data_IF_192861632437
#
_entry.id   IF_192861632437
#
_cell.length_a   1.000
_cell.length_b   1.000
_cell.length_c   1.000
_cell.angle_alpha   90.00
_cell.angle_beta   90.00
_cell.angle_gamma   90.00
#
_symmetry.space_group_name_H-M   'P 1'
#
loop_
_entity.id
_entity.type
_entity.pdbx_description
1 polymer ?
#
# COMPACT_ATOMS: atom_id res chain seq x y z
N UNK A 1 -26.55 -37.41 8.10
CA UNK A 1 -26.15 -35.71 8.20
C UNK A 1 -24.54 -36.24 6.46
N UNK A 2 -24.63 -36.75 5.64
CA UNK A 2 -23.75 -37.04 4.95
C UNK A 2 -23.93 -37.00 3.96
N UNK A 3 -25.39 -36.49 3.13
CA UNK A 3 -25.93 -36.33 1.99
C UNK A 3 -25.91 -34.52 1.56
N UNK A 4 -25.60 -33.74 2.53
CA UNK A 4 -25.97 -32.71 2.34
C UNK A 4 -24.20 -31.43 1.42
N UNK A 5 -23.21 -32.10 2.15
CA UNK A 5 -22.10 -32.39 1.64
C UNK A 5 -21.85 -32.79 0.24
N UNK A 6 -22.47 -33.81 -0.14
CA UNK A 6 -22.40 -34.47 -1.26
C UNK A 6 -22.55 -34.35 -2.52
N UNK A 7 -23.41 -32.78 -2.99
CA UNK A 7 -23.71 -31.81 -3.67
C UNK A 7 -22.98 -30.93 -4.15
N UNK A 8 -21.68 -30.84 -3.63
CA UNK A 8 -21.19 -29.12 -3.96
C UNK A 8 -19.93 -29.95 -4.51
N UNK A 9 -19.84 -29.61 -5.84
CA UNK A 9 -18.65 -30.16 -6.91
C UNK A 9 -16.83 -29.82 -6.01
N UNK A 10 -16.40 -30.51 -6.17
CA UNK A 10 -15.39 -30.67 -5.22
C UNK A 10 -13.80 -30.03 -6.51
N UNK A 11 -13.19 -29.51 -6.08
CA UNK A 11 -12.42 -28.45 -6.66
C UNK A 11 -10.90 -28.73 -6.39
N UNK A 12 -10.26 -29.55 -7.24
CA UNK A 12 -8.65 -29.44 -7.41
C UNK A 12 -8.24 -28.30 -7.78
N UNK A 13 -7.13 -27.57 -6.54
CA UNK A 13 -5.95 -26.22 -6.78
C UNK A 13 -4.90 -27.04 -7.18
N UNK A 14 -4.48 -26.46 -8.26
CA UNK A 14 -3.05 -26.60 -8.84
C UNK A 14 -2.52 -25.28 -8.90
N UNK A 15 -1.25 -25.78 -8.25
CA UNK A 15 -0.14 -24.50 -7.95
C UNK A 15 1.30 -25.04 -7.99
N UNK A 16 1.63 -23.71 -9.39
CA UNK A 16 3.19 -23.82 -10.06
C UNK A 16 3.78 -23.80 -9.04
N UNK A 17 4.97 -23.82 -9.37
CA UNK A 17 5.78 -23.66 -8.26
C UNK A 17 6.72 -22.62 -9.13
N UNK A 18 8.01 -22.10 -8.39
CA UNK A 18 8.88 -20.11 -9.20
C UNK A 18 8.96 -20.04 -10.78
N UNK A 19 8.40 -21.48 -11.52
CA UNK A 19 9.01 -21.57 -13.10
C UNK A 19 7.58 -21.08 -13.78
N UNK A 20 7.16 -20.12 -13.76
CA UNK A 20 6.25 -19.84 -14.29
C UNK A 20 5.19 -20.65 -15.49
N UNK A 21 4.67 -21.56 -14.89
CA UNK A 21 4.06 -22.92 -15.57
C UNK A 21 2.78 -22.29 -16.38
N UNK A 22 2.47 -22.43 -17.48
CA UNK A 22 0.92 -21.92 -18.20
C UNK A 22 0.28 -22.64 -17.19
N UNK A 23 -1.51 -21.69 -17.74
CA UNK A 23 -2.28 -22.32 -17.12
C UNK A 23 -2.74 -24.24 -18.24
N UNK A 24 -2.43 -24.30 -19.46
CA UNK A 24 -2.74 -25.13 -20.29
C UNK A 24 -1.60 -26.21 -19.96
N UNK A 25 -0.23 -25.84 -19.59
CA UNK A 25 0.42 -26.61 -19.55
C UNK A 25 0.05 -27.29 -17.95
N UNK A 26 -0.41 -26.26 -17.00
CA UNK A 26 -0.86 -27.37 -15.55
C UNK A 26 -2.62 -28.33 -15.40
N UNK A 27 -2.94 -27.74 -16.60
CA UNK A 27 -4.38 -28.49 -16.93
C UNK A 27 -4.17 -29.56 -17.73
N UNK A 28 -3.16 -29.83 -18.53
CA UNK A 28 -2.88 -30.11 -19.30
C UNK A 28 -4.12 -30.61 -21.07
N UNK A 29 -4.31 -29.12 -21.16
CA UNK A 29 -5.20 -28.92 -22.47
C UNK A 29 -5.05 -27.38 -22.68
N UNK A 30 -5.01 -27.34 -24.05
CA UNK A 30 -4.93 -25.74 -24.75
C UNK A 30 -6.18 -25.01 -24.88
N UNK A 31 -7.44 -25.40 -24.20
CA UNK A 31 -8.11 -24.52 -23.99
C UNK A 31 -8.58 -24.25 -23.10
N UNK A 32 -7.78 -23.35 -22.45
CA UNK A 32 -8.42 -22.74 -20.97
C UNK A 32 -8.95 -21.70 -20.65
N UNK A 33 -9.67 -21.34 -19.46
CA UNK A 33 -10.38 -20.00 -19.44
C UNK A 33 -10.41 -19.21 -18.42
N UNK A 34 -10.10 -17.92 -18.22
CA UNK A 34 -10.18 -17.42 -16.67
C UNK A 34 -11.41 -17.48 -16.35
N UNK A 35 -11.26 -18.01 -14.94
CA UNK A 35 -13.02 -18.26 -14.62
C UNK A 35 -12.82 -16.94 -13.32
N UNK A 36 -11.71 -16.45 -12.68
CA UNK A 36 -11.27 -15.55 -11.51
C UNK A 36 -9.85 -14.83 -11.59
N UNK A 37 -9.84 -14.16 -10.84
CA UNK A 37 -8.81 -13.01 -11.13
C UNK A 37 -8.47 -11.56 -12.25
N UNK A 38 -7.43 -11.45 -12.14
CA UNK A 38 -6.66 -10.83 -13.42
C UNK A 38 -5.39 -10.98 -14.05
N UNK A 39 -4.90 -10.11 -14.91
CA UNK A 39 -3.64 -10.53 -15.25
C UNK A 39 -2.44 -10.53 -14.80
N UNK A 40 -2.69 -10.29 -13.56
CA UNK A 40 -1.63 -10.79 -12.77
C UNK A 40 -1.62 -11.73 -11.70
N UNK A 41 -2.42 -12.04 -11.33
CA UNK A 41 -2.56 -13.29 -10.55
C UNK A 41 -4.88 -13.76 -11.15
N UNK A 42 -4.65 -15.17 -11.46
CA UNK A 42 -6.00 -15.53 -12.02
C UNK A 42 -6.33 -17.03 -11.81
N UNK A 43 -7.78 -17.49 -11.46
CA UNK A 43 -7.55 -18.91 -11.33
C UNK A 43 -8.30 -19.53 -12.74
N UNK A 44 -7.55 -20.32 -13.77
CA UNK A 44 -7.79 -21.00 -14.64
C UNK A 44 -8.58 -22.42 -14.58
N UNK A 45 -9.35 -22.92 -15.36
CA UNK A 45 -10.00 -24.07 -15.74
C UNK A 45 -10.10 -24.10 -17.45
N UNK A 46 -10.45 -25.56 -17.82
CA UNK A 46 -10.39 -26.14 -19.07
C UNK A 46 -11.97 -25.17 -19.28
N UNK A 47 -12.37 -25.29 -20.93
CA UNK A 47 -13.08 -24.88 -21.16
C UNK A 47 -14.29 -25.57 -21.10
N UNK A 48 -14.07 -26.68 -21.24
CA UNK A 48 -15.31 -27.52 -21.17
C UNK A 48 -15.58 -27.76 -18.97
N UNK A 49 -14.92 -27.30 -18.58
CA UNK A 49 -14.88 -27.21 -16.84
C UNK A 49 -15.25 -25.29 -16.57
N UNK A 50 -15.73 -25.20 -17.32
CA UNK A 50 -16.20 -23.54 -17.02
C UNK A 50 -16.94 -23.43 -16.41
N UNK A 51 -18.58 -24.76 -16.64
CA UNK A 51 -19.63 -24.42 -15.95
C UNK A 51 -19.95 -25.29 -14.97
N UNK A 52 -18.68 -26.06 -14.15
CA UNK A 52 -19.16 -26.72 -13.73
C UNK A 52 -20.16 -27.52 -12.65
N UNK A 53 -20.46 -26.10 -11.98
CA UNK A 53 -21.07 -26.08 -10.79
C UNK A 53 -22.30 -26.16 -11.15
N UNK A 54 -22.88 -25.95 -12.69
CA UNK A 54 -24.28 -26.39 -13.17
C UNK A 54 -24.53 -27.51 -13.45
N UNK A 55 -23.38 -28.37 -13.73
CA UNK A 55 -23.56 -30.23 -14.11
C UNK A 55 -22.56 -30.65 -13.00
N UNK A 56 -23.42 -30.51 -11.56
CA UNK A 56 -22.44 -31.43 -10.34
C UNK A 56 -22.63 -33.05 -10.78
N UNK A 57 -23.51 -33.17 -11.36
CA UNK A 57 -23.58 -34.67 -11.68
C UNK A 57 -22.29 -35.50 -12.53
N UNK A 58 -21.93 -34.56 -14.00
CA UNK A 58 -20.70 -35.02 -14.47
C UNK A 58 -19.68 -34.88 -13.83
N UNK A 59 -19.60 -34.45 -12.45
CA UNK A 59 -18.18 -34.53 -11.56
C UNK A 59 -18.39 -35.33 -10.08
N UNK A 60 -19.23 -36.25 -10.25
CA UNK A 60 -19.59 -36.92 -8.85
C UNK A 60 -18.30 -37.57 -9.12
N UNK A 61 -18.07 -38.17 -7.83
CA UNK A 61 -16.07 -38.91 -7.25
C UNK A 61 -15.40 -38.30 -8.06
N UNK A 62 -15.17 -37.20 -8.67
CA UNK A 62 -13.84 -36.43 -9.45
C UNK A 62 -13.81 -34.58 -9.29
N UNK A 63 -12.65 -34.34 -8.82
CA UNK A 63 -12.72 -33.21 -8.86
C UNK A 63 -12.25 -31.99 -9.97
N UNK A 64 -12.72 -31.03 -10.04
CA UNK A 64 -12.97 -29.90 -10.99
C UNK A 64 -11.27 -29.47 -10.68
N UNK A 65 -10.42 -29.82 -11.88
CA UNK A 65 -9.37 -28.94 -11.64
C UNK A 65 -8.81 -27.44 -11.79
N UNK A 66 -8.41 -26.51 -10.61
CA UNK A 66 -8.55 -25.51 -11.13
C UNK A 66 -6.78 -25.11 -10.86
N UNK A 67 -6.26 -24.06 -12.30
CA UNK A 67 -4.71 -23.46 -12.11
C UNK A 67 -4.64 -22.58 -11.41
N UNK A 68 -3.82 -22.01 -10.79
CA UNK A 68 -3.71 -20.83 -10.04
C UNK A 68 -2.33 -20.11 -10.50
N UNK A 69 -2.67 -19.23 -11.27
CA UNK A 69 -1.04 -18.96 -12.09
C UNK A 69 -1.12 -17.46 -11.38
N UNK A 70 0.13 -17.53 -10.95
CA UNK A 70 0.45 -16.30 -9.72
C UNK A 70 2.05 -15.81 -9.92
N UNK A 71 2.71 -16.17 -11.48
CA UNK A 71 4.20 -15.69 -11.92
C UNK A 71 4.19 -14.35 -12.27
N UNK A 72 3.40 -13.65 -12.33
CA UNK A 72 3.25 -12.24 -12.53
C UNK A 72 3.32 -10.81 -11.35
N UNK A 73 2.87 -12.01 -10.08
CA UNK A 73 2.91 -11.38 -9.01
C UNK A 73 4.71 -11.37 -8.64
N UNK A 74 5.26 -12.07 -9.41
CA UNK A 74 7.30 -12.10 -8.98
C UNK A 74 7.86 -11.64 -10.34
N UNK A 75 7.75 -11.88 -11.29
CA UNK A 75 8.11 -11.61 -12.47
C UNK A 75 7.91 -10.58 -13.43
N UNK A 76 6.96 -9.81 -13.07
CA UNK A 76 6.07 -8.47 -13.49
C UNK A 76 6.84 -7.28 -13.93
N UNK A 77 6.25 -6.22 -14.53
CA UNK A 77 6.76 -5.01 -15.18
C UNK A 77 8.10 -4.41 -14.35
N UNK A 78 8.95 -3.60 -15.27
CA UNK A 78 10.39 -2.39 -14.35
C UNK A 78 10.00 -1.52 -13.63
N UNK A 79 8.30 -1.19 -13.25
CA UNK A 79 7.89 -0.09 -12.49
C UNK A 79 8.20 -1.07 -11.08
N UNK A 80 9.02 -1.95 -10.98
CA UNK A 80 9.07 -2.89 -9.68
C UNK A 80 10.66 -2.28 -9.10
N UNK A 81 11.61 -1.54 -9.53
CA UNK A 81 12.38 -0.89 -9.34
C UNK A 81 11.96 0.38 -7.96
N UNK A 82 10.91 0.65 -8.34
CA UNK A 82 10.54 1.77 -7.49
C UNK A 82 9.91 1.01 -6.63
N UNK A 83 9.78 -0.07 -5.75
CA UNK A 83 9.56 -0.76 -5.10
C UNK A 83 10.81 -0.67 -3.77
N UNK A 84 11.75 -0.40 -4.38
CA UNK A 84 12.70 -0.17 -3.82
C UNK A 84 12.70 0.68 -2.47
N UNK A 85 11.76 1.76 -2.85
CA UNK A 85 11.80 3.06 -1.71
C UNK A 85 11.04 2.52 -0.78
N UNK A 86 9.80 1.59 -1.06
CA UNK A 86 9.16 1.02 -0.27
C UNK A 86 9.27 -0.47 0.65
N UNK A 87 10.91 -0.77 0.30
CA UNK A 87 11.33 -1.49 0.28
C UNK A 87 11.66 -1.99 2.14
N UNK A 88 11.49 -1.25 2.86
CA UNK A 88 11.76 -0.69 4.40
C UNK A 88 10.22 -1.09 5.31
N UNK A 89 9.13 -0.62 4.77
CA UNK A 89 7.54 -0.94 4.61
C UNK A 89 7.52 -2.56 4.36
N UNK A 90 7.97 -3.09 3.39
CA UNK A 90 7.90 -4.39 2.86
C UNK A 90 8.48 -5.06 3.77
N UNK A 91 9.50 -5.09 4.38
CA UNK A 91 10.40 -5.66 6.02
C UNK A 91 9.41 -5.59 7.04
N UNK A 92 8.70 -4.19 7.18
CA UNK A 92 7.79 -4.05 8.62
C UNK A 92 6.31 -4.78 7.94
N UNK A 93 6.26 -5.06 7.24
CA UNK A 93 5.04 -6.06 6.09
C UNK A 93 5.21 -7.49 7.28
N UNK A 94 6.54 -7.62 6.47
CA UNK A 94 6.76 -9.49 7.07
C UNK A 94 6.94 -9.41 8.36
N UNK A 95 7.73 -8.26 9.13
CA UNK A 95 7.96 -8.38 11.08
C UNK A 95 6.62 -8.49 11.30
N UNK A 96 5.38 -8.31 10.55
CA UNK A 96 4.08 -8.24 11.61
C UNK A 96 3.69 -9.92 11.10
N UNK A 97 3.80 -10.36 9.76
CA UNK A 97 3.52 -11.51 10.18
C UNK A 97 4.65 -13.09 11.03
N UNK A 98 6.00 -12.40 10.75
CA UNK A 98 6.60 -13.14 11.74
C UNK A 98 6.30 -12.94 13.33
N UNK A 99 4.63 -12.64 13.72
CA UNK A 99 4.36 -12.21 14.81
C UNK A 99 5.14 -13.27 15.84
N UNK A 100 5.16 -13.79 17.09
CA UNK A 100 5.07 -14.96 18.22
C UNK A 100 4.27 -15.55 18.35
N UNK A 101 3.67 -16.52 18.08
CA UNK A 101 2.28 -17.47 18.67
C UNK A 101 2.31 -18.04 20.16
N UNK A 102 2.38 -16.85 20.25
CA UNK A 102 1.99 -17.14 22.38
C UNK A 102 0.71 -16.86 22.68
N UNK A 103 0.11 -17.76 23.32
CA UNK A 103 -0.99 -18.05 23.63
C UNK A 103 -1.54 -17.59 24.98
N UNK A 104 -0.28 -17.67 26.00
CA UNK A 104 -0.18 -17.07 27.35
C UNK A 104 0.11 -15.59 27.63
N UNK A 105 1.03 -15.18 26.48
CA UNK A 105 1.78 -13.64 26.76
C UNK A 105 0.94 -13.13 26.16
N UNK A 106 -0.66 -12.54 26.38
CA UNK A 106 -1.19 -11.72 25.13
C UNK A 106 -1.19 -10.60 25.10
N UNK A 107 -0.74 -10.00 26.23
CA UNK A 107 0.18 -8.58 26.82
C UNK A 107 1.60 -7.93 25.36
N UNK A 108 2.28 -8.89 25.45
CA UNK A 108 3.29 -9.37 24.80
C UNK A 108 3.22 -9.20 23.66
N UNK A 109 2.05 -10.03 22.73
CA UNK A 109 2.32 -9.75 21.74
C UNK A 109 1.47 -8.73 21.02
N UNK A 110 0.84 -8.15 21.58
CA UNK A 110 -0.28 -6.90 21.24
C UNK A 110 1.34 -5.89 21.38
N UNK A 111 1.81 -5.32 22.10
CA UNK A 111 2.94 -4.79 22.02
C UNK A 111 3.63 -4.85 21.27
N UNK A 112 3.99 -6.25 20.78
CA UNK A 112 4.59 -5.85 19.20
C UNK A 112 4.04 -5.20 18.22
N UNK A 113 2.32 -5.82 18.13
CA UNK A 113 1.60 -5.11 17.16
C UNK A 113 1.87 -3.98 17.69
N UNK A 114 1.77 -3.43 18.22
CA UNK A 114 1.75 -1.70 18.32
C UNK A 114 2.93 -1.44 17.89
N UNK A 115 4.37 -1.89 18.15
CA UNK A 115 5.34 -1.10 18.09
C UNK A 115 5.89 -1.04 16.47
N UNK A 116 5.67 -2.38 15.80
CA UNK A 116 5.48 -2.95 14.40
C UNK A 116 4.64 -1.78 13.91
N UNK A 117 3.39 -1.61 13.90
CA UNK A 117 2.33 -0.53 13.38
C UNK A 117 3.09 1.03 13.96
N UNK A 118 3.72 1.30 14.76
CA UNK A 118 4.58 2.44 15.14
C UNK A 118 5.78 2.73 14.16
N UNK A 119 6.17 1.76 13.90
CA UNK A 119 7.66 1.48 13.44
C UNK A 119 7.41 1.85 11.64
N UNK A 120 6.25 1.42 11.07
CA UNK A 120 5.59 1.92 9.97
C UNK A 120 5.09 3.21 9.93
N UNK A 121 4.64 3.76 10.81
CA UNK A 121 4.11 4.81 10.76
C UNK A 121 5.28 5.97 11.23
N UNK A 122 5.95 5.86 11.46
CA UNK A 122 7.63 6.52 11.61
C UNK A 122 8.34 6.05 10.45
N UNK A 123 8.04 5.37 9.71
CA UNK A 123 8.95 5.17 8.28
C UNK A 123 7.97 5.95 7.26
N UNK A 124 6.85 6.43 7.23
CA UNK A 124 5.94 7.64 6.89
C UNK A 124 6.20 8.33 6.60
N UNK A 125 6.13 9.31 8.28
CA UNK A 125 6.71 10.56 8.77
C UNK A 125 8.64 10.77 8.04
N UNK A 126 9.10 9.88 8.39
CA UNK A 126 10.57 10.27 7.43
C UNK A 126 10.60 9.89 5.96
N UNK A 127 10.09 9.14 5.27
CA UNK A 127 9.25 9.36 3.93
C UNK A 127 8.85 10.87 3.33
N UNK A 128 8.18 11.60 4.28
CA UNK A 128 7.40 12.09 3.76
C UNK A 128 8.70 13.78 3.98
N UNK A 129 9.15 13.22 5.36
CA UNK A 129 10.06 14.43 5.66
C UNK A 129 11.30 14.77 4.61
N UNK A 130 11.47 13.47 4.34
CA UNK A 130 12.70 13.44 3.74
C UNK A 130 12.48 14.41 1.75
N UNK A 131 11.08 13.69 1.85
CA UNK A 131 10.93 14.97 0.56
C UNK A 131 10.34 16.44 0.96
N UNK A 132 9.93 16.53 2.41
CA UNK A 132 9.98 17.96 2.65
C UNK A 132 11.84 18.91 2.66
N UNK A 133 12.21 18.21 3.11
CA UNK A 133 13.47 18.21 3.20
C UNK A 133 14.45 19.11 1.40
N UNK A 134 14.34 17.95 0.72
CA UNK A 134 14.45 18.21 -0.38
C UNK A 134 13.51 19.70 -1.12
N UNK A 135 12.46 19.70 -0.96
CA UNK A 135 11.42 20.66 -1.85
C UNK A 135 11.46 21.80 -1.06
N UNK A 136 11.37 21.90 0.40
CA UNK A 136 11.00 23.35 1.11
C UNK A 136 12.02 23.49 1.41
N UNK A 137 13.65 23.02 2.54
CA UNK A 137 14.30 23.36 2.51
C UNK A 137 15.65 23.80 1.47
N UNK A 138 15.97 22.64 1.03
CA UNK A 138 16.75 22.71 -0.16
C UNK A 138 16.87 23.50 -1.25
N UNK A 139 15.49 23.43 -1.80
CA UNK A 139 14.92 23.62 -3.08
C UNK A 139 14.16 25.22 -3.08
N UNK A 140 13.11 25.35 -2.49
CA UNK A 140 12.47 26.24 -2.24
C UNK A 140 13.17 27.28 -0.99
N UNK A 141 13.54 27.50 -0.15
CA UNK A 141 14.27 27.97 1.02
C UNK A 141 15.62 28.41 0.48
N UNK A 142 16.71 26.86 0.64
CA UNK A 142 17.97 27.81 0.16
C UNK A 142 18.39 28.35 -0.93
N UNK A 143 17.75 26.96 -2.12
CA UNK A 143 18.35 27.49 -3.60
C UNK A 143 17.81 28.69 -4.19
N UNK A 144 16.19 28.79 -4.24
CA UNK A 144 15.45 29.67 -4.39
C UNK A 144 15.66 31.25 -3.84
N UNK A 145 15.93 31.04 -2.81
CA UNK A 145 16.31 32.48 -2.00
C UNK A 145 17.93 32.66 -2.17
N UNK A 146 18.45 31.76 -2.85
CA UNK A 146 20.42 32.09 -3.06
C UNK A 146 20.63 32.53 -4.79
N UNK A 147 20.96 33.73 -4.53
CA UNK A 147 21.16 34.30 -6.08
C UNK A 147 22.02 33.37 -7.05
N UNK A 148 22.92 32.50 -6.61
CA UNK A 148 24.24 32.24 -6.84
C UNK A 148 23.53 30.70 -7.17
N UNK A 149 23.17 30.10 -6.53
CA UNK A 149 21.91 28.91 -6.75
C UNK A 149 20.99 28.93 -7.95
N UNK A 150 20.27 30.19 -7.81
CA UNK A 150 19.17 30.28 -8.81
C UNK A 150 19.83 30.42 -10.11
N UNK A 151 20.68 31.17 -10.24
CA UNK A 151 21.49 31.37 -11.43
C UNK A 151 21.10 30.89 -12.83
N UNK A 152 22.17 29.86 -12.62
CA UNK A 152 22.22 28.65 -13.36
C UNK A 152 20.93 27.43 -13.73
N UNK A 153 19.88 27.56 -12.89
CA UNK A 153 18.82 27.21 -13.30
C UNK A 153 17.22 27.83 -13.38
N UNK A 154 17.66 27.68 -14.80
CA UNK A 154 16.48 28.63 -15.11
C UNK A 154 14.78 28.25 -14.85
N UNK A 155 14.41 27.01 -14.72
CA UNK A 155 13.44 25.99 -14.19
C UNK A 155 13.05 26.80 -12.60
N UNK A 156 14.13 27.18 -11.84
CA UNK A 156 14.03 28.10 -10.58
C UNK A 156 13.72 29.29 -10.61
N UNK A 157 13.74 30.43 -11.80
CA UNK A 157 13.70 32.09 -12.22
C UNK A 157 12.17 32.57 -11.94
N UNK A 158 11.76 31.57 -11.78
CA UNK A 158 10.48 32.14 -11.59
C UNK A 158 10.20 32.37 -9.86
N UNK A 159 10.75 31.26 -8.98
CA UNK A 159 10.63 31.62 -7.49
C UNK A 159 12.39 31.54 -7.03
N UNK A 160 12.84 32.34 -7.85
CA UNK A 160 14.29 32.82 -7.44
C UNK A 160 13.89 34.48 -6.91
N UNK A 161 14.50 34.67 -5.50
CA UNK A 161 14.95 35.67 -5.53
C UNK A 161 16.16 36.89 -6.10
N UNK A 162 15.88 37.99 -6.61
CA UNK A 162 17.16 38.89 -6.66
C UNK A 162 18.13 38.88 -5.56
N UNK A 163 19.19 39.52 -6.00
CA UNK A 163 20.15 40.18 -5.34
C UNK A 163 19.84 41.48 -4.31
N UNK A 164 18.75 41.58 -4.35
CA UNK A 164 18.02 42.70 -3.35
C UNK A 164 17.25 41.79 -2.52
N UNK A 165 17.06 40.60 -3.01
CA UNK A 165 15.83 39.80 -1.91
C UNK A 165 14.76 40.52 -2.13
N UNK A 166 14.14 40.49 -3.46
CA UNK A 166 13.23 41.28 -4.82
C UNK A 166 12.85 40.27 -5.40
N UNK A 167 11.50 40.12 -5.92
CA UNK A 167 11.26 39.23 -7.08
C UNK A 167 9.84 39.06 -7.68
N UNK A 168 10.00 38.77 -8.56
CA UNK A 168 8.22 38.24 -9.10
C UNK A 168 7.50 37.71 -8.02
N UNK A 169 5.77 37.65 -8.12
CA UNK A 169 4.93 36.96 -7.25
C UNK A 169 5.27 36.12 -6.49
N UNK A 170 6.19 34.96 -6.93
CA UNK A 170 6.40 33.42 -6.14
C UNK A 170 7.45 33.46 -5.54
N UNK A 171 8.06 35.15 -5.37
CA UNK A 171 9.88 34.58 -4.88
C UNK A 171 9.39 35.02 -3.44
N UNK A 172 8.14 35.69 -3.57
CA UNK A 172 7.90 35.50 -1.85
C UNK A 172 8.03 34.25 -1.26
N UNK A 173 8.63 34.43 0.34
CA UNK A 173 9.10 33.33 1.34
C UNK A 173 7.71 32.13 1.73
N UNK A 174 6.95 32.87 1.67
CA UNK A 174 5.55 31.66 2.08
C UNK A 174 4.82 31.37 0.95
N UNK A 175 4.95 31.66 -0.44
CA UNK A 175 4.30 31.49 -1.66
C UNK A 175 5.13 30.46 -2.06
N UNK A 176 6.32 30.49 -2.39
CA UNK A 176 7.58 29.36 -3.02
C UNK A 176 7.25 28.24 -2.12
N UNK A 177 7.57 28.35 -0.34
CA UNK A 177 7.23 27.17 0.19
C UNK A 177 6.13 26.36 0.32
N UNK A 178 4.61 27.56 0.03
CA UNK A 178 3.33 26.93 -0.28
C UNK A 178 3.19 25.94 -1.66
N UNK A 179 4.14 26.46 -2.74
CA UNK A 179 4.00 25.65 -4.03
C UNK A 179 5.21 24.33 -3.61
N UNK A 180 6.20 24.18 -3.23
CA UNK A 180 6.92 23.29 -2.84
C UNK A 180 6.49 22.55 -2.10
N UNK A 181 5.64 22.88 -1.36
CA UNK A 181 4.81 21.37 -0.28
C UNK A 181 3.63 21.03 -1.76
N UNK A 182 3.33 21.15 -2.76
CA UNK A 182 2.53 20.15 -3.67
C UNK A 182 3.04 18.87 -3.45
N UNK A 183 4.92 18.93 -3.56
CA UNK A 183 5.38 17.82 -4.36
C UNK A 183 5.19 16.70 -3.11
N UNK A 184 5.81 17.32 -1.70
CA UNK A 184 5.03 15.84 -0.25
C UNK A 184 4.10 15.70 -0.83
N UNK A 185 3.23 16.38 -0.43
CA UNK A 185 1.51 16.42 -0.39
C UNK A 185 1.29 15.19 -1.46
N UNK A 186 1.45 15.39 -2.82
CA UNK A 186 1.41 15.09 -4.09
C UNK A 186 1.95 13.51 -3.93
N UNK A 187 3.15 13.20 -3.38
CA UNK A 187 3.67 11.94 -3.13
C UNK A 187 2.95 11.42 -1.83
N UNK A 188 2.42 11.83 -1.06
CA UNK A 188 1.07 11.31 0.44
C UNK A 188 -0.02 10.75 -0.29
N UNK A 189 -0.47 12.01 -1.90
CA UNK A 189 -1.44 11.34 -2.58
C UNK A 189 -1.54 10.09 -3.18
N UNK A 190 -0.63 10.10 -3.56
CA UNK A 190 -0.18 8.95 -4.70
C UNK A 190 -0.41 7.83 -3.91
N UNK A 191 0.25 7.86 -3.25
CA UNK A 191 0.45 6.51 -2.04
C UNK A 191 -0.80 6.12 -1.57
N UNK A 192 -1.78 7.10 -1.20
CA UNK A 192 -2.99 6.99 -0.68
C UNK A 192 -3.77 6.28 -2.16
N UNK A 193 -3.88 6.99 -3.40
CA UNK A 193 -4.19 6.50 -4.32
C UNK A 193 -4.06 4.86 -4.57
N UNK A 194 -2.45 4.88 -5.16
CA UNK A 194 -2.45 3.43 -4.90
C UNK A 194 -2.64 2.59 -3.89
N UNK A 195 -2.66 2.68 -2.60
CA UNK A 195 -3.42 1.83 -1.29
C UNK A 195 -5.12 2.15 -1.86
N UNK A 196 -5.55 3.00 -1.91
CA UNK A 196 -7.09 3.04 -2.22
C UNK A 196 -7.29 1.84 -3.38
N UNK A 197 -6.48 1.70 -4.32
CA UNK A 197 -6.68 1.12 -5.74
C UNK A 197 -6.62 -0.03 -5.47
N UNK A 198 -5.35 -0.40 -5.03
CA UNK A 198 -5.13 -1.90 -4.74
C UNK A 198 -5.90 -2.68 -3.34
N UNK A 199 -6.19 -1.50 -2.26
CA UNK A 199 -7.51 -2.35 -1.65
C UNK A 199 -8.78 -2.52 -2.20
N UNK A 200 -9.48 -1.64 -2.67
CA UNK A 200 -10.68 -2.07 -3.21
C UNK A 200 -10.95 -3.05 -4.71
N UNK A 201 -9.83 -3.06 -5.41
CA UNK A 201 -9.59 -4.50 -6.01
C UNK A 201 -9.29 -5.88 -5.24
N UNK A 202 -8.45 -6.35 -4.24
CA UNK A 202 -8.40 -7.21 -3.40
C UNK A 202 -9.48 -7.59 -2.39
N UNK A 203 -9.81 -6.41 -1.68
CA UNK A 203 -10.32 -6.16 -0.20
C UNK A 203 -11.97 -6.21 -1.12
N UNK A 204 -12.85 -6.48 -2.03
CA UNK A 204 -13.86 -6.05 -2.18
C UNK A 204 -14.75 -7.51 -1.66
N UNK A 205 -14.23 -8.33 -2.11
CA UNK A 205 -14.39 -10.13 -2.22
C UNK A 205 -14.79 -10.20 -0.70
N UNK A 206 -16.00 -10.72 -0.56
CA UNK A 206 -16.66 -10.66 0.87
C UNK A 206 -16.42 -12.39 1.45
N UNK A 207 -15.68 -12.82 1.83
CA UNK A 207 -15.69 -14.16 2.80
C UNK A 207 -17.20 -14.91 2.43
N UNK A 208 -16.92 -16.10 2.11
CA UNK A 208 -18.34 -16.96 1.66
C UNK A 208 -18.95 -16.77 3.05
N UNK A 209 -20.20 -17.01 3.36
CA UNK A 209 -21.10 -17.26 4.45
C UNK A 209 -20.60 -18.84 4.77
N UNK A 210 -19.90 -19.52 5.95
CA UNK A 210 -19.47 -20.65 6.32
C UNK A 210 -20.55 -21.35 7.36
N UNK A 211 -20.93 -22.27 6.84
CA UNK A 211 -21.99 -23.17 7.49
C UNK A 211 -21.00 -23.73 8.86
N UNK A 212 -21.74 -23.19 10.14
CA UNK A 212 -20.69 -23.87 11.36
C UNK A 212 -20.18 -26.11 10.86
N UNK A 213 -19.18 -26.28 10.70
CA UNK A 213 -18.71 -26.80 10.66
C UNK A 213 -18.52 -27.59 12.46
N UNK A 214 -19.12 -28.72 12.76
CA UNK A 214 -18.37 -29.27 14.36
C UNK A 214 -17.01 -29.58 14.66
N UNK A 215 -16.62 -30.32 13.19
CA UNK A 215 -15.07 -31.04 13.13
C UNK A 215 -13.95 -29.67 13.26
N UNK A 216 -14.30 -28.34 12.90
CA UNK A 216 -13.26 -27.01 13.09
C UNK A 216 -13.13 -26.80 14.31
N UNK A 217 -13.53 -26.95 15.54
CA UNK A 217 -13.07 -26.75 16.71
C UNK A 217 -12.18 -27.12 17.38
N UNK A 218 -11.44 -28.43 16.93
CA UNK A 218 -10.08 -28.91 17.41
C UNK A 218 -8.72 -28.64 16.89
N UNK A 219 -8.69 -27.79 15.89
CA UNK A 219 -7.36 -27.87 15.05
C UNK A 219 -7.70 -26.29 14.49
N UNK A 220 -8.06 -25.53 14.69
CA UNK A 220 -8.20 -24.06 14.01
C UNK A 220 -6.38 -23.30 14.04
N UNK A 221 -5.61 -23.92 13.18
CA UNK A 221 -4.17 -22.71 12.52
C UNK A 221 -4.78 -21.20 12.43
N UNK A 222 -4.15 -20.41 12.86
CA UNK A 222 -4.48 -18.91 12.26
C UNK A 222 -5.23 -18.88 11.54
N UNK A 223 -4.63 -19.31 10.47
CA UNK A 223 -4.78 -19.01 8.89
C UNK A 223 -6.09 -19.73 8.17
N UNK A 224 -6.60 -20.22 9.12
CA UNK A 224 -8.06 -21.35 8.74
C UNK A 224 -9.48 -20.43 9.17
N UNK A 225 -8.54 -19.38 10.01
CA UNK A 225 -9.64 -18.97 11.01
C UNK A 225 -11.08 -17.82 9.98
N UNK A 226 -12.20 -18.47 10.06
CA UNK A 226 -13.25 -16.97 9.08
C UNK A 226 -13.26 -15.82 8.98
N UNK A 227 -12.82 -14.94 7.80
CA UNK A 227 -12.52 -13.43 7.92
C UNK A 227 -10.63 -13.04 8.15
N UNK A 228 -10.21 -14.41 8.33
CA UNK A 228 -8.71 -14.05 8.53
C UNK A 228 -8.05 -13.45 7.41
N UNK A 229 -8.18 -13.18 6.50
CA UNK A 229 -8.09 -12.56 4.95
C UNK A 229 -8.38 -11.76 4.41
N UNK A 230 -9.58 -11.45 5.65
CA UNK A 230 -10.35 -10.07 5.32
C UNK A 230 -10.12 -9.09 6.46
N UNK A 231 -8.95 -8.33 5.76
CA UNK A 231 -8.47 -7.01 6.63
C UNK A 231 -9.02 -5.81 6.44
N UNK A 232 -10.79 -5.81 5.38
CA UNK A 232 -11.29 -4.23 5.01
C UNK A 232 -10.66 -3.22 5.89
N UNK A 233 -11.46 -3.45 7.13
CA UNK A 233 -11.74 -2.36 8.32
C UNK A 233 -10.59 -1.73 8.43
N UNK A 234 -9.33 -3.07 9.01
CA UNK A 234 -8.09 -3.04 9.25
C UNK A 234 -6.98 -2.00 8.57
N UNK A 235 -7.05 -2.42 7.00
CA UNK A 235 -6.26 -1.32 6.32
C UNK A 235 -6.95 -0.58 5.87
N UNK A 236 -8.35 -0.05 5.87
CA UNK A 236 -9.06 1.20 5.73
C UNK A 236 -8.02 1.93 6.79
N UNK A 237 -8.48 1.55 8.28
CA UNK A 237 -7.75 2.49 9.25
C UNK A 237 -6.21 2.82 9.36
N UNK A 238 -5.30 2.26 8.84
CA UNK A 238 -3.81 2.14 8.79
C UNK A 238 -3.81 3.00 7.94
N UNK A 239 -4.34 3.17 6.70
CA UNK A 239 -4.36 4.29 5.19
C UNK A 239 -4.49 5.18 5.71
N UNK A 240 -5.51 5.56 6.53
CA UNK A 240 -6.16 6.92 7.06
C UNK A 240 -5.04 7.60 7.85
N UNK A 241 -4.61 6.52 8.64
CA UNK A 241 -3.45 6.86 9.97
C UNK A 241 -1.78 7.22 8.89
N UNK A 242 -1.94 6.49 8.05
CA UNK A 242 -0.63 7.06 6.89
C UNK A 242 -0.87 7.88 6.36
N UNK A 243 -1.81 8.17 6.08
CA UNK A 243 -2.57 9.61 5.37
C UNK A 243 -2.48 10.67 6.22
N UNK A 244 -2.77 10.94 7.42
CA UNK A 244 -3.20 11.90 7.93
C UNK A 244 -1.90 12.01 8.88
N UNK A 245 -0.87 11.26 9.14
CA UNK A 245 0.81 11.53 9.26
C UNK A 245 1.51 11.88 7.93
N UNK A 246 1.32 11.32 7.21
CA UNK A 246 2.18 12.37 5.73
C UNK A 246 1.54 14.01 5.80
N UNK A 247 0.58 14.24 5.80
CA UNK A 247 -0.23 15.14 5.78
C UNK A 247 0.03 16.26 6.67
N UNK A 248 -0.01 15.83 7.96
CA UNK A 248 0.76 16.66 8.94
C UNK A 248 1.94 16.99 9.09
N UNK A 249 2.89 15.61 8.71
CA UNK A 249 4.15 16.05 9.03
C UNK A 249 4.68 17.36 7.34
N UNK A 250 3.48 17.49 6.18
CA UNK A 250 4.03 18.23 5.48
C UNK A 250 3.43 19.62 5.79
N UNK A 251 2.15 19.93 6.78
CA UNK A 251 1.76 20.88 7.47
C UNK A 251 2.99 21.64 8.91
N UNK A 252 3.15 20.58 9.07
CA UNK A 252 4.39 20.68 10.36
C UNK A 252 5.58 21.08 9.78
N UNK A 253 5.97 20.97 8.56
CA UNK A 253 7.32 21.67 7.73
C UNK A 253 6.84 22.94 7.22
N UNK A 254 6.44 23.22 6.80
CA UNK A 254 5.48 24.34 5.85
C UNK A 254 5.59 25.52 7.24
N UNK A 255 4.37 24.87 8.49
CA UNK A 255 4.40 25.81 9.37
C UNK A 255 5.44 26.09 10.06
N UNK A 256 6.32 25.57 10.79
CA UNK A 256 7.61 25.59 11.38
C UNK A 256 8.46 26.56 10.59
N UNK A 257 8.67 26.79 9.15
CA UNK A 257 9.35 27.18 8.46
C UNK A 257 8.69 28.76 8.25
N UNK A 258 7.74 28.84 7.83
CA UNK A 258 6.76 30.34 7.84
C UNK A 258 6.86 30.71 9.40
N UNK A 259 6.87 30.27 10.69
CA UNK A 259 6.94 30.60 11.86
C UNK A 259 8.35 31.26 12.48
N UNK A 260 9.26 30.35 11.53
CA UNK A 260 10.53 30.78 12.10
C UNK A 260 10.97 32.02 11.56
N UNK A 261 10.34 32.19 10.22
CA UNK A 261 10.37 33.21 9.25
C UNK A 261 10.10 34.74 9.95
N UNK A 262 8.57 34.68 10.43
CA UNK A 262 8.06 35.76 10.58
C UNK A 262 8.44 36.16 12.42
N UNK A 263 8.57 35.58 12.90
CA UNK A 263 9.27 35.67 13.95
C UNK A 263 11.03 36.32 14.05
N UNK A 264 11.68 36.66 12.84
CA UNK A 264 12.78 37.56 12.45
C UNK A 264 11.66 39.29 13.26
N UNK A 265 13.67 40.29 13.21
CA UNK A 265 12.90 41.13 13.22
C UNK A 265 12.07 42.07 12.17
N UNK A 266 11.03 42.71 12.70
CA UNK A 266 10.26 43.12 11.88
C UNK A 266 9.00 42.56 11.19
N UNK A 267 8.64 41.24 12.00
CA UNK A 267 7.36 40.45 11.79
C UNK A 267 6.29 40.78 12.59
N UNK A 268 4.84 40.26 12.35
CA UNK A 268 3.79 40.85 12.88
C UNK A 268 4.28 40.53 14.70
N UNK A 269 4.01 41.23 15.47
CA UNK A 269 4.10 41.17 17.00
C UNK A 269 3.41 40.14 17.84
N UNK A 270 2.43 39.90 17.15
CA UNK A 270 0.67 39.03 17.75
C UNK A 270 1.80 37.31 17.56
N UNK A 271 3.06 37.53 17.13
CA UNK A 271 3.76 35.79 16.91
C UNK A 271 5.15 36.30 18.24
N UNK A 272 5.19 36.78 18.38
CA UNK A 272 6.23 37.12 19.32
C UNK A 272 5.64 36.51 21.15
N UNK A 273 3.89 36.55 20.63
CA UNK A 273 3.53 36.82 22.56
C UNK A 273 2.89 34.62 22.53
N UNK A 274 3.46 33.70 21.31
CA UNK A 274 3.01 32.87 20.81
C UNK A 274 4.24 31.53 20.95
#
# INVERSE_FOLDING_TARGET
MERATQDETALELLVHGVGGTTPEEMLGDPRTVRISGDDTAAVFRRTEDADAERRPDDYRGKPVPEAYVWCNLTSGNGSRALWLLLLPFMVVNLAHWMRPTSRHRKRLVRTYGLLVRLVGLTLTVLLVAAACELALDLTAWQCAGTPDCSGDRAWLGFLAADASGDGGWWSQPGRRLALAALLPAALTGLLWYLSHRTWSAYESQQPLPQQPDPEEETSRTALGRPGFWYGRRLVARLRAAHTAAGLLTVAAAVGTSAARHDRRAGGPGLLDAL
#
